data_IF_509303500868
#
_entry.id   IF_509303500868
#
_cell.length_a   1.000
_cell.length_b   1.000
_cell.length_c   1.000
_cell.angle_alpha   90.00
_cell.angle_beta   90.00
_cell.angle_gamma   90.00
#
_symmetry.space_group_name_H-M   'P 1'
#
loop_
_entity.id
_entity.type
_entity.pdbx_description
1 polymer ?
#
# COMPACT_ATOMS: atom_id res chain seq x y z
N UNK A 1 22.79 21.53 -9.29
CA UNK A 1 22.28 20.42 -9.62
C UNK A 1 20.68 20.20 -9.52
N UNK A 2 19.99 19.96 -10.85
CA UNK A 2 18.63 19.18 -10.52
C UNK A 2 19.01 18.37 -10.26
N UNK A 3 18.39 18.17 -8.98
CA UNK A 3 18.40 16.38 -8.83
C UNK A 3 17.44 15.91 -9.80
N UNK A 4 17.88 14.59 -10.52
CA UNK A 4 17.14 13.32 -11.29
C UNK A 4 15.90 12.98 -11.17
N UNK A 5 14.86 13.75 -11.01
CA UNK A 5 13.16 13.20 -10.97
C UNK A 5 13.63 11.52 -11.46
N UNK A 6 14.16 11.19 -11.97
CA UNK A 6 13.75 9.98 -12.62
C UNK A 6 14.53 8.81 -12.45
N UNK A 7 13.90 7.58 -12.18
CA UNK A 7 14.57 5.89 -11.77
C UNK A 7 15.60 5.98 -12.71
N UNK A 8 16.54 4.93 -12.13
CA UNK A 8 17.40 4.71 -12.76
C UNK A 8 16.83 3.19 -13.34
N UNK A 9 17.72 2.82 -14.56
CA UNK A 9 16.85 1.01 -14.78
C UNK A 9 17.07 0.19 -13.54
N UNK A 10 18.45 0.54 -13.37
CA UNK A 10 18.41 -0.77 -12.03
C UNK A 10 17.37 -0.34 -10.48
N UNK A 11 16.93 0.69 -10.65
CA UNK A 11 15.97 0.70 -9.89
C UNK A 11 14.57 0.80 -9.67
N UNK A 12 14.15 0.86 -11.14
CA UNK A 12 12.90 0.43 -12.09
C UNK A 12 13.19 -0.87 -12.01
N UNK A 13 13.99 -1.50 -12.12
CA UNK A 13 14.14 -2.86 -11.68
C UNK A 13 13.79 -3.60 -10.40
N UNK A 14 14.47 -2.97 -9.53
CA UNK A 14 13.97 -3.45 -7.66
C UNK A 14 13.03 -3.17 -8.03
N UNK A 15 12.05 -2.01 -8.20
CA UNK A 15 10.45 -2.29 -7.92
C UNK A 15 9.98 -2.88 -9.01
N UNK A 16 10.17 -3.67 -10.10
CA UNK A 16 9.41 -4.35 -10.45
C UNK A 16 9.46 -5.74 -9.01
N UNK A 17 10.73 -5.74 -8.63
CA UNK A 17 10.79 -7.53 -8.33
C UNK A 17 10.37 -7.04 -6.89
N UNK A 18 10.26 -5.68 -6.25
CA UNK A 18 9.27 -5.51 -5.11
C UNK A 18 7.68 -5.90 -5.49
N UNK A 19 7.21 -5.48 -6.10
CA UNK A 19 5.93 -5.31 -6.85
C UNK A 19 5.36 -6.83 -7.42
N UNK A 20 6.40 -7.40 -7.35
CA UNK A 20 5.88 -8.96 -8.10
C UNK A 20 6.23 -10.05 -6.50
N UNK A 21 6.99 -9.24 -5.75
CA UNK A 21 6.68 -9.75 -4.33
C UNK A 21 5.00 -10.19 -4.07
N UNK A 22 4.74 -8.35 -4.19
CA UNK A 22 3.49 -7.98 -3.54
C UNK A 22 2.23 -9.18 -4.45
N UNK A 23 2.71 -9.49 -5.53
CA UNK A 23 1.55 -10.22 -6.63
C UNK A 23 1.79 -11.38 -6.19
N UNK A 24 2.81 -12.07 -5.48
CA UNK A 24 3.13 -13.55 -4.85
C UNK A 24 2.42 -13.36 -3.54
N UNK A 25 3.00 -12.82 -2.67
CA UNK A 25 2.61 -12.59 -1.42
C UNK A 25 1.82 -11.80 -0.48
N UNK A 26 0.77 -11.30 -1.35
CA UNK A 26 -0.26 -10.00 -0.37
C UNK A 26 -1.61 -10.26 -1.69
N UNK A 27 -2.79 -11.02 -0.97
CA UNK A 27 -4.04 -11.19 -1.86
C UNK A 27 -4.59 -9.46 -2.22
N UNK A 28 -5.59 -9.68 -2.99
CA UNK A 28 -5.82 -8.64 -3.84
C UNK A 28 -7.50 -8.73 -3.05
N UNK A 29 -7.85 -7.47 -2.37
CA UNK A 29 -9.28 -7.92 -1.52
C UNK A 29 -10.18 -7.14 -2.50
N UNK A 30 -10.24 -6.95 -3.47
CA UNK A 30 -10.80 -6.43 -4.63
C UNK A 30 -11.74 -8.22 -5.26
N UNK A 31 -10.97 -8.99 -4.86
CA UNK A 31 -11.59 -9.97 -5.60
C UNK A 31 -12.57 -10.67 -4.40
N UNK A 32 -12.74 -10.35 -3.83
CA UNK A 32 -13.81 -10.56 -2.27
C UNK A 32 -14.32 -9.42 -2.03
N UNK A 33 -14.61 -7.92 -2.90
CA UNK A 33 -15.39 -7.07 -2.90
C UNK A 33 -16.67 -7.30 -4.01
N UNK A 34 -18.10 -7.32 -3.02
CA UNK A 34 -19.09 -7.49 -3.99
C UNK A 34 -19.21 -6.56 -5.07
N UNK A 35 -18.72 -5.47 -5.74
CA UNK A 35 -18.78 -5.05 -7.17
C UNK A 35 -19.96 -3.93 -6.94
N UNK A 36 -21.13 -5.08 -6.84
CA UNK A 36 -22.70 -4.52 -7.23
C UNK A 36 -23.05 -3.77 -5.62
N UNK A 37 -22.06 -3.99 -4.69
CA UNK A 37 -22.89 -3.02 -3.68
C UNK A 37 -22.09 -2.03 -3.11
N UNK A 38 -20.96 -1.43 -3.65
CA UNK A 38 -19.79 -0.50 -3.62
C UNK A 38 -20.66 0.76 -4.47
N UNK A 39 -20.82 1.66 -3.57
CA UNK A 39 -21.15 2.73 -4.23
C UNK A 39 -19.57 3.35 -4.65
N UNK A 40 -19.51 3.83 -6.28
CA UNK A 40 -18.67 4.68 -6.68
C UNK A 40 -17.67 5.52 -6.44
N UNK A 41 -18.22 6.36 -5.52
CA UNK A 41 -17.99 7.25 -4.59
C UNK A 41 -17.46 6.64 -3.17
N UNK A 42 -17.43 5.71 -3.00
CA UNK A 42 -16.74 4.48 -1.67
C UNK A 42 -15.35 5.11 -1.48
N UNK A 43 -14.07 5.08 -0.88
CA UNK A 43 -13.12 5.23 -0.90
C UNK A 43 -12.89 4.11 0.08
N UNK A 44 -11.81 3.17 -0.02
CA UNK A 44 -11.50 2.05 0.56
C UNK A 44 -9.94 2.48 0.93
N UNK A 45 -9.47 1.94 2.34
CA UNK A 45 -7.90 1.83 2.29
C UNK A 45 -7.24 0.73 2.85
N UNK A 46 -6.18 -0.06 2.19
CA UNK A 46 -5.78 -1.39 2.60
C UNK A 46 -4.62 -0.70 3.89
N UNK A 47 -4.83 -1.48 5.06
CA UNK A 47 -3.74 -0.94 5.99
C UNK A 47 -3.10 -2.65 6.40
N UNK A 48 -2.08 -2.52 6.59
CA UNK A 48 -1.34 -3.56 6.62
C UNK A 48 -1.47 -3.64 8.74
N UNK A 49 -1.27 -4.87 9.01
CA UNK A 49 -1.04 -5.55 10.46
C UNK A 49 -0.16 -4.60 10.62
N UNK A 50 0.08 -4.71 11.88
CA UNK A 50 1.24 -4.34 12.97
C UNK A 50 2.07 -5.53 12.77
N UNK A 51 1.71 -7.22 12.79
CA UNK A 51 2.12 -8.02 12.91
C UNK A 51 2.69 -8.60 11.47
N UNK A 52 2.82 -7.38 10.04
CA UNK A 52 3.63 -7.63 8.52
C UNK A 52 4.34 -7.35 8.74
N UNK A 53 5.67 -7.73 9.13
CA UNK A 53 6.26 -7.16 9.56
C UNK A 53 7.23 -7.06 8.37
N UNK A 54 7.36 -7.86 7.55
CA UNK A 54 7.81 -8.35 6.00
C UNK A 54 7.30 -7.20 4.88
N UNK A 55 5.43 -7.66 4.73
CA UNK A 55 5.01 -6.50 3.92
C UNK A 55 5.24 -5.08 3.89
N UNK A 56 5.56 -4.59 5.26
CA UNK A 56 5.93 -3.42 5.50
C UNK A 56 7.23 -3.19 5.37
N UNK A 57 8.49 -3.94 5.47
CA UNK A 57 9.78 -3.80 5.15
C UNK A 57 9.88 -4.00 3.65
N UNK A 58 8.96 -4.57 2.88
CA UNK A 58 8.77 -3.94 1.39
C UNK A 58 8.83 -2.96 1.33
N UNK A 59 7.23 -2.42 2.10
CA UNK A 59 6.84 -0.73 1.53
C UNK A 59 8.12 -0.08 1.46
N UNK A 60 9.06 -0.25 2.66
CA UNK A 60 10.01 0.29 3.05
C UNK A 60 10.99 0.88 1.75
N UNK A 61 11.83 -0.34 1.40
CA UNK A 61 12.26 -0.35 0.30
C UNK A 61 11.82 0.52 -0.80
N UNK A 62 10.42 0.85 -1.19
CA UNK A 62 9.90 1.65 -2.63
C UNK A 62 10.04 3.19 -1.60
N UNK A 63 9.72 3.46 -0.18
CA UNK A 63 9.81 4.68 0.17
C UNK A 63 11.17 5.05 0.32
N UNK A 64 12.00 4.33 0.39
CA UNK A 64 13.35 5.09 0.46
C UNK A 64 13.90 5.03 -1.13
N UNK A 65 13.43 4.87 -2.02
CA UNK A 65 13.88 4.94 -3.38
C UNK A 65 13.02 6.12 -4.08
N UNK A 66 11.54 6.66 -3.42
CA UNK A 66 11.18 7.63 -4.34
C UNK A 66 11.51 9.07 -3.45
N UNK A 67 11.90 8.97 -1.60
CA UNK A 67 12.36 9.83 -0.72
C UNK A 67 14.13 10.60 -0.96
N UNK A 68 14.72 9.72 -1.97
CA UNK A 68 15.87 9.94 -2.88
C UNK A 68 15.53 10.78 -3.68
N UNK A 69 14.44 10.64 -4.53
CA UNK A 69 13.97 11.73 -5.74
C UNK A 69 13.56 13.21 -5.39
N UNK A 70 12.89 13.15 -4.12
CA UNK A 70 12.73 14.06 -3.39
C UNK A 70 11.20 14.25 -2.68
N UNK A 71 10.39 12.86 -3.08
CA UNK A 71 9.20 12.82 -2.31
C UNK A 71 9.30 12.51 -0.71
N UNK A 72 8.39 13.54 -0.37
CA UNK A 72 7.99 13.00 0.82
C UNK A 72 7.33 12.26 1.11
N UNK A 73 7.33 11.04 2.42
CA UNK A 73 6.37 9.88 2.65
C UNK A 73 6.63 10.14 4.05
N UNK A 74 4.78 10.26 4.29
CA UNK A 74 4.63 10.04 5.81
C UNK A 74 3.94 8.46 5.80
N UNK A 75 4.29 8.03 7.45
CA UNK A 75 3.49 6.60 7.66
C UNK A 75 2.11 7.03 8.74
N UNK A 76 1.33 6.82 8.32
CA UNK A 76 -0.24 6.30 9.02
C UNK A 76 -0.34 5.26 9.88
N UNK A 77 -0.87 5.66 10.99
CA UNK A 77 -1.02 4.53 11.74
C UNK A 77 -2.11 4.89 12.25
N UNK A 78 -3.23 3.36 13.06
CA UNK A 78 -4.30 3.96 13.46
C UNK A 78 -4.78 2.61 14.42
N UNK A 79 -5.64 2.90 15.29
CA UNK A 79 -6.29 1.39 15.64
C UNK A 79 -7.76 1.14 15.31
N UNK A 80 -8.22 2.47 14.71
CA UNK A 80 -9.68 2.22 13.86
C UNK A 80 -9.51 2.44 12.39
N UNK A 81 -9.62 1.57 11.68
CA UNK A 81 -9.32 2.37 10.17
C UNK A 81 -10.87 2.37 9.58
N UNK A 82 -11.74 1.99 10.35
CA UNK A 82 -12.95 2.37 9.99
C UNK A 82 -13.72 0.94 10.10
N UNK A 83 -14.53 1.25 9.00
CA UNK A 83 -15.22 -0.54 8.94
C UNK A 83 -14.49 -1.27 8.16
N UNK A 84 -14.23 -2.70 8.70
CA UNK A 84 -13.36 -3.47 7.30
C UNK A 84 -14.97 -4.26 7.09
N UNK A 85 -14.26 -4.58 5.94
CA UNK A 85 -15.55 -4.97 4.76
C UNK A 85 -14.12 -5.89 3.70
N UNK A 86 -13.22 -6.60 4.26
CA UNK A 86 -12.18 -7.59 4.01
C UNK A 86 -10.79 -7.41 5.11
N UNK A 87 -10.70 -8.98 5.32
CA UNK A 87 -9.03 -8.87 6.47
C UNK A 87 -8.88 -10.64 6.18
N UNK A 88 -7.18 -9.89 6.06
CA UNK A 88 -6.61 -11.82 5.63
C UNK A 88 -5.62 -11.21 7.09
N UNK A 89 -4.39 -12.29 6.13
CA UNK A 89 -3.23 -12.75 7.54
C UNK A 89 -2.22 -11.36 7.97
N UNK A 90 -2.47 -10.12 6.60
CA UNK A 90 -1.51 -9.47 6.79
C UNK A 90 -2.24 -7.88 7.00
N UNK A 91 -3.50 -8.06 6.14
CA UNK A 91 -3.64 -6.56 6.28
C UNK A 91 -5.51 -6.62 6.19
N UNK A 92 -6.04 -5.33 6.54
CA UNK A 92 -7.91 -5.11 6.45
C UNK A 92 -7.90 -4.04 5.67
N UNK A 93 -8.90 -4.48 4.84
CA UNK A 93 -9.84 -3.40 4.03
C UNK A 93 -10.46 -2.73 4.54
N UNK A 94 -10.63 -1.46 4.70
CA UNK A 94 -11.59 -0.61 5.18
C UNK A 94 -12.01 0.28 4.79
N UNK A 95 -13.40 0.57 4.85
CA UNK A 95 -14.25 2.18 4.31
C UNK A 95 -13.74 3.08 5.93
N UNK A 96 -12.99 4.10 5.77
CA UNK A 96 -12.36 4.44 6.42
C UNK A 96 -13.79 6.00 7.12
N UNK A 97 -14.37 5.99 8.79
CA UNK A 97 -15.27 6.82 9.20
C UNK A 97 -15.21 8.09 8.83
N UNK A 98 -14.24 8.76 8.56
CA UNK A 98 -13.86 10.06 8.02
C UNK A 98 -12.93 10.20 6.80
N UNK A 99 -13.17 11.41 5.69
CA UNK A 99 -12.47 10.96 4.90
C UNK A 99 -10.82 11.64 5.22
N UNK A 100 -9.50 11.16 5.39
CA UNK A 100 -8.18 11.62 5.07
C UNK A 100 -7.99 13.01 4.28
#
# INVERSE_FOLDING_TARGET
MKKQEVFYDYELEHIAEVMGWFDENLESPLDYLNKQKSKKSDVYISWFLESSSEHISKVREFVFLVESKGVVVDQLRTETPGKIVYADKYQVFAKPFRRF
#
